data_IF_277293948893
#
_entry.id   IF_277293948893
#
_cell.length_a   1.000
_cell.length_b   1.000
_cell.length_c   1.000
_cell.angle_alpha   90.00
_cell.angle_beta   90.00
_cell.angle_gamma   90.00
#
_symmetry.space_group_name_H-M   'P 1'
#
loop_
_entity.id
_entity.type
_entity.pdbx_description
1 polymer ?
#
# COMPACT_ATOMS: atom_id res chain seq x y z
N UNK A 1 6.51 15.26 -9.63
CA UNK A 1 5.89 15.36 -8.28
C UNK A 1 6.00 13.75 -7.79
N UNK A 2 6.53 13.60 -6.58
CA UNK A 2 6.79 12.13 -6.05
C UNK A 2 5.41 11.53 -5.69
N UNK A 3 3.93 12.14 -4.98
CA UNK A 3 3.00 11.12 -4.53
C UNK A 3 1.82 12.25 -5.63
N UNK A 4 0.95 11.70 -5.65
CA UNK A 4 -0.60 12.21 -6.46
C UNK A 4 -1.36 12.55 -5.11
N UNK A 5 -1.71 11.25 -4.05
CA UNK A 5 -2.21 11.83 -2.84
C UNK A 5 -1.22 11.51 -1.33
N UNK A 6 -2.32 11.90 -0.10
CA UNK A 6 -1.58 11.39 0.89
C UNK A 6 -2.24 10.41 1.47
N UNK A 7 -1.66 9.56 2.22
CA UNK A 7 -1.73 8.50 3.19
C UNK A 7 -2.83 8.45 3.60
N UNK A 8 -3.13 9.68 4.20
CA UNK A 8 -4.58 9.79 4.85
C UNK A 8 -5.82 10.38 4.43
N UNK A 9 -5.73 10.42 3.17
CA UNK A 9 -6.97 10.97 2.60
C UNK A 9 -7.63 10.38 1.57
N UNK A 10 -7.42 8.64 1.52
CA UNK A 10 -8.05 8.04 0.36
C UNK A 10 -9.56 7.79 0.72
N UNK A 11 -10.75 7.78 0.31
CA UNK A 11 -11.94 7.91 0.87
C UNK A 11 -12.52 6.86 -0.25
N UNK A 12 -13.65 6.16 0.24
CA UNK A 12 -14.97 5.06 -0.82
C UNK A 12 -14.99 5.76 -1.72
N UNK A 13 -15.45 6.92 -1.67
CA UNK A 13 -15.83 7.85 -2.80
C UNK A 13 -14.60 8.27 -3.69
N UNK A 14 -13.23 7.88 -3.76
CA UNK A 14 -11.96 8.12 -4.65
C UNK A 14 -12.07 6.58 -5.23
N UNK A 15 -12.85 5.70 -5.21
CA UNK A 15 -12.71 4.20 -5.57
C UNK A 15 -13.04 4.40 -7.28
N UNK A 16 -11.80 3.51 -8.09
CA UNK A 16 -11.40 3.91 -9.22
C UNK A 16 -10.53 4.48 -9.87
N UNK A 17 -10.13 4.97 -8.99
CA UNK A 17 -8.89 6.12 -9.27
C UNK A 17 -7.45 5.51 -9.08
N UNK A 18 -6.79 5.90 -9.62
CA UNK A 18 -5.11 5.69 -9.77
C UNK A 18 -4.76 6.78 -8.47
N UNK A 19 -4.09 6.13 -7.39
CA UNK A 19 -3.25 6.81 -6.68
C UNK A 19 -1.70 6.88 -6.48
N UNK A 20 -1.50 7.09 -6.19
CA UNK A 20 0.75 7.05 -5.77
C UNK A 20 0.74 7.26 -4.61
N UNK A 21 1.42 6.89 -3.81
CA UNK A 21 1.60 7.23 -2.18
C UNK A 21 3.08 7.26 -1.87
N UNK A 22 3.57 7.95 -1.28
CA UNK A 22 4.55 7.65 -0.64
C UNK A 22 4.73 7.90 0.86
N UNK A 23 5.39 7.10 1.51
CA UNK A 23 5.92 6.66 2.90
C UNK A 23 6.62 5.53 3.24
N UNK A 24 6.18 5.08 4.78
CA UNK A 24 7.13 4.19 5.41
C UNK A 24 6.23 2.84 5.53
N UNK A 25 6.88 1.62 4.99
CA UNK A 25 6.06 0.99 5.71
C UNK A 25 5.63 0.70 7.56
N UNK A 26 4.76 1.16 7.45
CA UNK A 26 4.14 0.47 9.20
C UNK A 26 3.71 -0.87 9.47
N UNK A 27 3.21 -1.75 8.39
CA UNK A 27 3.07 -3.08 8.49
C UNK A 27 3.40 -3.85 7.44
N UNK A 28 3.90 -5.33 8.18
CA UNK A 28 3.91 -5.76 6.73
C UNK A 28 3.42 -7.33 6.90
N UNK A 29 2.70 -7.91 6.10
CA UNK A 29 1.96 -9.06 5.86
C UNK A 29 2.00 -9.82 4.81
N UNK A 30 2.13 -11.07 4.86
CA UNK A 30 2.78 -12.22 3.38
C UNK A 30 1.98 -13.73 4.03
N UNK A 31 1.03 -13.52 2.99
CA UNK A 31 0.01 -14.75 2.54
C UNK A 31 0.27 -15.60 1.63
N UNK A 32 1.39 -15.53 0.77
CA UNK A 32 1.93 -16.36 -0.40
C UNK A 32 1.67 -15.84 -1.49
N UNK A 33 0.47 -15.59 -1.92
CA UNK A 33 0.00 -14.98 -3.33
C UNK A 33 -0.58 -13.52 -2.99
N UNK A 34 -0.50 -13.02 -1.73
CA UNK A 34 -0.79 -11.72 -1.40
C UNK A 34 0.12 -11.15 -0.07
N UNK A 35 0.77 -10.20 -0.62
CA UNK A 35 1.32 -8.99 0.40
C UNK A 35 0.50 -7.96 0.66
N UNK A 36 0.65 -7.69 2.08
CA UNK A 36 -0.33 -6.48 2.16
C UNK A 36 0.72 -5.55 3.06
N UNK A 37 0.75 -3.98 3.02
CA UNK A 37 1.21 -3.34 3.57
C UNK A 37 0.81 -2.16 3.55
N UNK A 38 0.95 -1.68 5.40
CA UNK A 38 0.03 -0.64 6.01
C UNK A 38 1.33 1.04 5.45
N UNK A 39 1.01 1.78 4.92
CA UNK A 39 1.62 2.79 4.00
C UNK A 39 1.16 3.83 4.89
N UNK A 40 2.25 3.85 5.62
CA UNK A 40 2.45 5.29 6.21
C UNK A 40 3.17 6.61 6.27
N UNK A 41 2.07 7.66 6.35
CA UNK A 41 2.75 8.94 5.96
C UNK A 41 2.28 9.89 7.57
N UNK A 42 2.36 11.43 7.35
CA UNK A 42 2.38 12.37 8.41
C UNK A 42 0.44 12.55 8.38
N UNK A 43 -0.12 12.01 7.56
CA UNK A 43 -1.52 12.49 7.06
C UNK A 43 -2.49 11.01 7.66
N UNK A 44 -1.82 9.85 7.66
CA UNK A 44 -2.50 8.18 8.25
C UNK A 44 -1.18 7.63 7.65
N UNK A 45 -2.64 6.16 7.71
CA UNK A 45 -2.32 5.01 7.37
C UNK A 45 -3.13 4.23 5.82
N UNK A 46 -2.54 4.14 4.77
CA UNK A 46 -3.74 3.51 4.17
C UNK A 46 -3.02 1.90 3.85
N UNK A 47 -3.92 1.37 3.39
CA UNK A 47 -3.01 -0.43 2.70
C UNK A 47 -3.11 -0.62 1.56
N UNK A 48 -1.88 -1.01 1.30
CA UNK A 48 -1.26 -1.37 -0.36
C UNK A 48 -1.62 -2.83 -0.37
N UNK A 49 -2.32 -3.17 -1.32
CA UNK A 49 -2.35 -4.48 -1.47
C UNK A 49 -1.50 -4.70 -3.17
N UNK A 50 -0.60 -6.09 -2.73
CA UNK A 50 0.78 -6.29 -4.23
C UNK A 50 -0.77 -7.78 -4.39
N UNK A 51 -1.01 -7.81 -5.60
CA UNK A 51 -1.18 -8.95 -5.91
C UNK A 51 -0.52 -9.70 -7.01
N UNK A 52 0.26 -10.81 -6.40
CA UNK A 52 1.57 -11.12 -6.86
C UNK A 52 1.14 -12.70 -7.84
N UNK A 53 1.33 -12.24 -8.78
CA UNK A 53 1.82 -13.62 -9.76
C UNK A 53 2.72 -13.99 -9.19
N UNK A 54 3.61 -15.39 -9.38
CA UNK A 54 4.36 -15.89 -8.50
C UNK A 54 5.97 -15.69 -10.12
N UNK A 55 6.71 -15.56 -9.18
CA UNK A 55 7.65 -15.06 -10.05
C UNK A 55 7.60 -13.60 -10.57
N UNK A 56 7.10 -12.63 -10.19
CA UNK A 56 7.18 -11.53 -11.06
C UNK A 56 7.50 -10.10 -10.62
N UNK A 57 8.40 -9.40 -11.24
CA UNK A 57 9.37 -8.65 -10.51
C UNK A 57 8.68 -8.20 -9.30
N UNK A 58 7.61 -7.60 -9.34
CA UNK A 58 6.89 -6.78 -8.51
C UNK A 58 6.63 -7.58 -7.02
N UNK A 59 6.49 -9.11 -6.87
CA UNK A 59 6.45 -9.92 -6.09
C UNK A 59 7.51 -10.32 -5.49
N UNK A 60 9.18 -10.51 -6.04
CA UNK A 60 10.20 -10.00 -4.93
C UNK A 60 10.48 -8.92 -4.42
N UNK A 61 9.86 -7.64 -5.34
CA UNK A 61 10.18 -6.41 -4.62
C UNK A 61 9.35 -5.85 -3.44
N UNK A 62 8.14 -6.42 -3.40
CA UNK A 62 7.30 -6.51 -2.55
C UNK A 62 7.72 -7.75 -1.52
N UNK A 63 7.78 -8.82 -1.04
CA UNK A 63 8.59 -9.63 -0.42
C UNK A 63 10.06 -9.29 -0.03
N UNK A 64 10.75 -7.92 -0.55
CA UNK A 64 11.73 -7.71 -0.05
C UNK A 64 11.84 -6.47 1.18
N UNK A 65 10.37 -6.01 1.14
CA UNK A 65 10.23 -4.56 1.85
C UNK A 65 9.86 -5.03 3.69
N UNK A 66 10.46 -4.34 4.22
CA UNK A 66 10.59 -4.18 5.29
C UNK A 66 9.83 -3.40 6.24
N UNK A 67 9.80 -3.03 7.52
CA UNK A 67 8.92 -2.27 8.45
C UNK A 67 10.33 -1.13 8.65
N UNK A 68 9.57 0.26 8.43
CA UNK A 68 10.02 1.16 8.31
C UNK A 68 11.23 1.47 6.89
N UNK A 69 11.04 0.50 5.70
CA UNK A 69 11.46 0.99 4.23
C UNK A 69 10.82 2.54 3.82
N UNK A 70 11.22 3.03 3.18
CA UNK A 70 10.40 4.07 2.44
C UNK A 70 10.06 3.71 1.02
N UNK A 71 8.48 3.68 0.69
CA UNK A 71 8.12 3.42 -0.51
C UNK A 71 7.46 4.29 -0.98
N UNK A 72 7.23 4.52 -2.59
CA UNK A 72 6.26 5.09 -3.32
C UNK A 72 5.72 3.59 -4.13
N UNK A 73 3.96 3.69 -3.95
CA UNK A 73 3.29 2.55 -4.49
C UNK A 73 2.33 3.63 -5.83
N UNK A 74 2.14 3.05 -6.41
CA UNK A 74 1.38 3.67 -7.40
C UNK A 74 0.58 2.20 -7.38
N UNK A 75 -1.51 2.52 -7.84
CA UNK A 75 -2.53 1.61 -7.52
C UNK A 75 -3.72 2.41 -8.49
N UNK A 76 -4.28 1.51 -8.39
CA UNK A 76 -6.27 1.67 -8.11
C UNK A 76 -6.75 1.47 -6.74
N UNK A 77 -7.50 2.47 -6.30
CA UNK A 77 -8.31 2.97 -4.92
C UNK A 77 -9.60 2.04 -5.73
N UNK A 78 -9.22 0.60 -4.16
CA UNK A 78 -10.17 -0.41 -4.50
C UNK A 78 -11.19 -0.46 -3.11
N UNK A 79 -12.47 -0.91 -2.92
CA UNK A 79 -12.80 -1.65 -1.73
C UNK A 79 -12.34 -2.81 -1.12
N UNK A 80 -11.98 -2.93 -0.08
CA UNK A 80 -11.60 -3.88 0.82
C UNK A 80 -13.01 -4.62 0.77
N UNK A 81 -12.77 -6.46 1.03
CA UNK A 81 -13.82 -6.72 1.46
C UNK A 81 -14.54 -6.71 2.58
N UNK A 82 -16.13 -7.01 2.72
CA UNK A 82 -16.93 -6.56 3.76
C UNK A 82 -16.78 -6.71 5.34
N UNK A 83 -15.79 -8.07 5.44
CA UNK A 83 -14.90 -8.61 6.52
C UNK A 83 -13.95 -7.76 6.87
N UNK A 84 -13.20 -7.30 5.66
CA UNK A 84 -11.56 -6.76 6.03
C UNK A 84 -12.00 -5.18 6.17
N UNK A 85 -12.88 -4.64 6.47
CA UNK A 85 -13.19 -2.87 6.90
C UNK A 85 -13.03 -2.83 7.91
N UNK A 86 -11.86 -2.03 8.09
CA UNK A 86 -11.48 -0.98 8.89
C UNK A 86 -11.83 -0.39 10.13
N UNK A 87 -12.83 0.18 10.98
CA UNK A 87 -13.21 1.03 11.24
C UNK A 87 -12.73 2.12 12.22
N UNK A 88 -11.54 1.57 12.34
CA UNK A 88 -10.47 2.28 13.42
C UNK A 88 -9.82 3.15 12.05
N UNK A 89 -9.46 3.19 10.94
CA UNK A 89 -8.85 3.95 9.94
C UNK A 89 -10.18 4.72 9.14
N UNK A 90 -9.70 5.96 8.93
CA UNK A 90 -10.68 6.80 7.63
C UNK A 90 -10.31 6.35 6.85
N UNK A 91 -9.41 5.40 6.09
CA UNK A 91 -8.75 4.57 4.90
C UNK A 91 -9.46 3.21 5.04
N UNK A 92 -10.39 2.46 6.37
CA UNK A 92 -10.69 1.73 6.47
C UNK A 92 -11.22 1.24 5.42
N UNK A 93 -12.00 1.45 4.72
CA UNK A 93 -13.14 1.02 3.88
C UNK A 93 -12.51 0.71 2.41
N UNK A 94 -11.58 1.01 2.15
CA UNK A 94 -10.48 1.15 0.86
C UNK A 94 -9.50 0.31 1.22
N UNK A 95 -8.43 0.33 0.12
CA UNK A 95 -7.18 -0.37 -0.28
C UNK A 95 -6.58 0.53 -1.29
N UNK A 96 -5.32 -0.10 -1.86
CA UNK A 96 -4.56 0.49 -3.00
C UNK A 96 -4.08 -0.83 -3.67
N UNK A 97 -4.64 -1.43 -4.76
CA UNK A 97 -4.14 -2.59 -5.60
C UNK A 97 -3.20 -1.79 -6.11
N UNK A 98 -2.29 -2.02 -5.91
CA UNK A 98 -0.41 -1.62 -6.76
C UNK A 98 -0.66 -2.37 -7.68
N UNK A 99 -0.17 -1.57 -9.14
CA UNK A 99 0.45 -1.77 -10.08
C UNK A 99 1.98 -1.55 -9.85
N UNK A 100 2.15 -0.87 -9.21
CA UNK A 100 3.72 -0.60 -9.08
C UNK A 100 4.51 0.22 -7.74
N UNK A 101 5.46 -0.56 -7.20
CA UNK A 101 6.39 -0.70 -6.26
C UNK A 101 7.55 -0.02 -6.44
N UNK A 102 8.24 1.23 -5.70
CA UNK A 102 9.90 1.93 -5.90
C UNK A 102 10.08 2.01 -4.68
N UNK A 103 11.20 1.51 -3.98
CA UNK A 103 12.04 1.82 -3.25
C UNK A 103 12.66 2.69 -3.07
N UNK A 104 12.70 3.83 -2.08
CA UNK A 104 13.37 5.12 -1.86
C UNK A 104 14.09 4.91 -1.14
N UNK A 105 14.05 4.21 -0.09
CA UNK A 105 15.14 4.30 1.54
C UNK A 105 15.07 2.61 1.82
N UNK A 106 15.67 1.95 1.27
CA UNK A 106 16.30 1.10 2.25
C UNK A 106 16.54 1.50 4.09
N UNK A 107 15.78 0.95 4.97
CA UNK A 107 16.50 0.40 6.49
C UNK A 107 17.79 -0.21 6.32
N UNK A 108 18.49 0.45 6.89
CA UNK A 108 20.04 -0.37 6.96
C UNK A 108 19.52 -1.29 8.39
N UNK A 109 19.73 -2.32 8.39
CA UNK A 109 19.74 -3.42 9.63
C UNK A 109 21.11 -3.54 9.74
#
# INVERSE_FOLDING_TARGET
>A
MLRTRTCGEIRATDVGETATLCGWVDGYRDHGGLVFIDLRDRYGITQIVFHLEEGSEMHEQARSLRNEDVIQATGEVRHRGAEMVNPKLPTGEIEIRSSEVKLLNKILT
#
